data_IF_351484147545
#
_entry.id   IF_351484147545
#
_cell.length_a   1.000
_cell.length_b   1.000
_cell.length_c   1.000
_cell.angle_alpha   90.00
_cell.angle_beta   90.00
_cell.angle_gamma   90.00
#
_symmetry.space_group_name_H-M   'P 1'
#
loop_
_entity.id
_entity.type
_entity.pdbx_description
1 polymer ?
#
# COMPACT_ATOMS: atom_id res chain seq x y z
N UNK A 1 19.17 -7.33 8.03
CA UNK A 1 19.01 -7.32 6.83
C UNK A 1 17.36 -7.91 6.64
N UNK A 2 16.43 -7.55 6.17
CA UNK A 2 15.63 -8.17 5.73
C UNK A 2 14.27 -8.36 6.32
N UNK A 3 13.06 -7.67 5.66
CA UNK A 3 11.53 -8.36 5.86
C UNK A 3 11.04 -6.53 5.29
N UNK A 4 11.69 -6.18 4.45
CA UNK A 4 10.90 -5.29 3.52
C UNK A 4 10.21 -6.00 2.40
N UNK A 5 8.59 -6.27 3.33
CA UNK A 5 7.63 -7.71 2.75
C UNK A 5 8.26 -8.95 2.53
N UNK A 6 7.59 -9.34 4.32
CA UNK A 6 7.43 -11.16 4.33
C UNK A 6 6.63 -11.51 2.99
N UNK A 7 7.04 -12.80 2.95
CA UNK A 7 5.77 -13.18 2.13
C UNK A 7 4.35 -13.44 2.91
N UNK A 8 3.53 -12.66 2.28
CA UNK A 8 1.72 -12.26 3.39
C UNK A 8 1.61 -11.10 3.10
N UNK A 9 2.18 -9.96 3.43
CA UNK A 9 1.89 -8.60 3.43
C UNK A 9 1.10 -8.19 2.04
N UNK A 10 1.17 -8.67 0.98
CA UNK A 10 0.46 -8.23 -0.14
C UNK A 10 -0.95 -7.86 0.01
N UNK A 11 -1.28 -6.52 -0.27
CA UNK A 11 -2.91 -5.99 0.08
C UNK A 11 -2.75 -5.14 1.67
N UNK A 12 -1.73 -5.36 2.35
CA UNK A 12 -1.38 -4.35 3.07
C UNK A 12 -0.99 -2.54 2.66
N UNK A 13 -2.22 -1.43 3.38
CA UNK A 13 -1.75 -0.22 3.32
C UNK A 13 -0.38 0.16 3.68
N UNK A 14 0.20 1.17 2.84
CA UNK A 14 1.52 1.45 2.69
C UNK A 14 1.58 3.44 2.82
N UNK A 15 1.77 3.75 3.77
CA UNK A 15 1.56 5.14 4.64
C UNK A 15 3.06 5.71 3.76
N UNK A 16 2.72 7.42 3.95
CA UNK A 16 3.62 8.16 3.95
C UNK A 16 4.06 8.65 5.68
N UNK A 17 4.89 9.54 5.79
CA UNK A 17 5.39 10.02 7.12
C UNK A 17 4.45 10.88 7.40
N UNK A 18 3.28 11.34 6.96
CA UNK A 18 2.29 11.68 7.48
C UNK A 18 0.64 11.03 7.72
N UNK A 19 1.29 9.74 7.45
CA UNK A 19 -0.15 8.92 8.00
C UNK A 19 -1.06 9.18 6.63
N UNK A 20 -0.57 9.43 5.08
CA UNK A 20 -1.32 9.02 4.28
C UNK A 20 -1.08 7.95 3.58
N UNK A 21 -2.80 7.64 3.08
CA UNK A 21 -2.40 6.29 2.04
C UNK A 21 -2.38 6.33 0.78
N UNK A 22 -0.54 5.87 0.51
CA UNK A 22 -0.24 6.12 -0.97
C UNK A 22 -0.57 4.94 -2.03
N UNK A 23 -0.71 3.60 -1.68
CA UNK A 23 -0.67 2.49 -2.23
C UNK A 23 -1.14 1.20 -1.21
N UNK A 24 -1.21 0.17 -2.37
CA UNK A 24 -1.60 -1.01 -1.50
C UNK A 24 -0.20 -2.12 -1.76
N UNK A 25 0.59 -2.69 -0.93
CA UNK A 25 1.96 -3.47 -0.98
C UNK A 25 1.29 -4.74 -2.36
N UNK A 26 2.39 -4.54 -3.13
CA UNK A 26 2.24 -5.83 -4.22
C UNK A 26 2.70 -6.55 -4.03
N UNK A 27 3.95 -6.25 -4.28
CA UNK A 27 5.63 -7.41 -3.98
C UNK A 27 6.80 -6.66 -3.31
N UNK A 28 7.48 -7.06 -2.29
CA UNK A 28 8.34 -6.42 -1.70
C UNK A 28 9.51 -7.47 -1.91
N UNK A 29 10.86 -6.74 -1.78
CA UNK A 29 12.32 -7.51 -1.75
C UNK A 29 12.93 -7.08 -0.53
N UNK A 30 14.19 -7.11 -0.56
CA UNK A 30 15.34 -6.92 0.34
C UNK A 30 15.80 -5.49 0.19
N UNK A 31 15.52 -5.12 -1.31
CA UNK A 31 15.94 -3.62 -1.26
C UNK A 31 15.07 -2.89 -2.26
N UNK A 32 13.76 -3.28 -2.64
CA UNK A 32 12.68 -2.26 -3.09
C UNK A 32 11.62 -2.95 -2.74
N UNK A 33 10.39 -1.83 -2.41
CA UNK A 33 8.92 -2.63 -2.97
C UNK A 33 8.26 -2.02 -4.03
N UNK A 34 7.48 -3.00 -4.52
CA UNK A 34 6.06 -2.37 -5.55
C UNK A 34 5.01 -2.20 -4.88
N UNK A 35 4.19 -1.19 -5.23
CA UNK A 35 2.83 -0.61 -4.39
C UNK A 35 1.87 -0.24 -5.90
N UNK A 36 1.00 -0.99 -5.33
CA UNK A 36 -0.23 -0.17 -6.77
C UNK A 36 -0.99 0.96 -5.91
N UNK A 37 -0.33 1.81 -6.43
CA UNK A 37 -1.03 3.72 -6.23
C UNK A 37 -2.64 3.69 -6.26
N UNK A 38 -2.51 4.45 -4.85
CA UNK A 38 -4.28 4.19 -3.95
C UNK A 38 -5.24 4.54 -5.05
N UNK A 39 -4.72 5.68 -5.64
CA UNK A 39 -5.53 6.75 -6.52
C UNK A 39 -6.07 5.33 -7.83
N UNK A 40 -5.67 4.74 -8.20
CA UNK A 40 -5.47 3.52 -9.32
C UNK A 40 -6.69 2.37 -8.45
N UNK A 41 -6.46 1.98 -7.70
CA UNK A 41 -7.53 1.17 -6.38
C UNK A 41 -8.74 1.66 -6.54
N UNK A 42 -9.11 3.06 -6.42
CA UNK A 42 -10.17 3.89 -6.01
C UNK A 42 -11.07 3.83 -6.92
N UNK A 43 -9.89 4.07 -8.19
CA UNK A 43 -10.91 4.49 -9.73
C UNK A 43 -11.41 2.64 -10.08
N UNK A 44 -10.33 1.94 -9.81
CA UNK A 44 -11.08 0.67 -10.42
C UNK A 44 -11.97 -0.14 -9.55
N UNK A 45 -12.18 -0.17 -8.71
CA UNK A 45 -13.07 -0.31 -7.55
C UNK A 45 -14.45 0.43 -7.39
N UNK A 46 -14.26 1.76 -7.69
CA UNK A 46 -15.66 2.74 -7.31
C UNK A 46 -15.57 3.01 -5.98
N UNK A 47 -15.04 3.21 -5.39
CA UNK A 47 -14.66 2.98 -3.79
C UNK A 47 -13.91 4.60 -3.53
N UNK A 48 -14.68 5.09 -2.48
CA UNK A 48 -14.01 6.18 -1.59
C UNK A 48 -13.28 6.03 -0.15
N UNK A 49 -12.29 7.04 0.39
CA UNK A 49 -11.93 6.59 1.63
C UNK A 49 -12.92 7.90 2.28
N UNK A 50 -13.10 6.55 3.61
CA UNK A 50 -13.98 6.86 4.92
C UNK A 50 -12.84 7.67 5.98
N UNK A 51 -12.28 8.38 6.34
CA UNK A 51 -11.98 9.09 7.45
C UNK A 51 -12.67 8.33 8.83
N UNK A 52 -11.86 7.13 9.47
CA UNK A 52 -12.16 7.47 11.18
C UNK A 52 -12.02 8.25 11.62
N UNK A 53 -13.27 8.61 12.30
CA UNK A 53 -13.41 10.05 13.34
C UNK A 53 -13.00 9.21 14.86
#
# INVERSE_FOLDING_TARGET
AGNMSAGGDSGSAVLNEQNEIVGLLFAGSSRSTIINRIQNVFSLLGVDYIPQS
#
